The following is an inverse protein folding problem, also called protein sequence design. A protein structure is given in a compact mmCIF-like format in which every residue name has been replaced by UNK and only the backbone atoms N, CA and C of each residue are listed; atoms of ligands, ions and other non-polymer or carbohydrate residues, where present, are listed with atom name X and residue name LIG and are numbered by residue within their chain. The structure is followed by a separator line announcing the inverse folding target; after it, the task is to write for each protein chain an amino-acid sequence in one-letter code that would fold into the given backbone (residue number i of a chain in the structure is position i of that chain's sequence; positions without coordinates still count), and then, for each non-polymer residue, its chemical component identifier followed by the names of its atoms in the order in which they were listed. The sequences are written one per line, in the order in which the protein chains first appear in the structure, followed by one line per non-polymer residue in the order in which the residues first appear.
data_IF_298530856720
#
_entry.id   IF_298530856720
#
_cell.length_a   1.000
_cell.length_b   1.000
_cell.length_c   1.000
_cell.angle_alpha   90.00
_cell.angle_beta   90.00
_cell.angle_gamma   90.00
#
_symmetry.space_group_name_H-M   'P 1'
#
loop_
_entity.id
_entity.type
_entity.pdbx_description
1 polymer ?
#
# COMPACT_ATOMS: atom_id res chain seq x y z
N UNK A 1 20.30 4.72 -17.73
CA UNK A 1 19.19 3.93 -18.47
C UNK A 1 19.80 2.01 -18.76
N UNK A 2 18.97 1.06 -18.21
CA UNK A 2 19.91 -0.20 -18.48
C UNK A 2 18.76 -1.20 -18.93
N UNK A 3 18.88 -2.69 -19.27
CA UNK A 3 17.92 -3.34 -19.74
C UNK A 3 16.91 -3.98 -18.46
N UNK A 4 17.93 -4.22 -17.80
CA UNK A 4 17.30 -4.89 -16.46
C UNK A 4 17.62 -4.12 -15.49
N UNK A 5 16.66 -4.25 -14.44
CA UNK A 5 17.06 -3.15 -12.94
C UNK A 5 16.65 -4.47 -11.70
N UNK A 6 17.50 -4.43 -10.96
CA UNK A 6 16.64 -4.25 -9.68
C UNK A 6 15.95 -3.30 -8.74
N UNK A 7 15.28 -3.71 -8.17
CA UNK A 7 14.24 -2.21 -7.32
C UNK A 7 13.27 -3.22 -6.59
N UNK A 8 13.39 -2.34 -5.25
CA UNK A 8 12.88 -2.66 -4.12
C UNK A 8 13.44 -2.00 -2.89
N UNK A 9 13.57 -2.64 -1.43
CA UNK A 9 13.99 -2.20 -0.63
C UNK A 9 13.75 -2.82 0.72
N UNK A 10 14.72 -2.73 1.78
CA UNK A 10 15.18 -3.50 2.91
C UNK A 10 15.70 -2.45 4.14
N UNK A 11 14.86 -2.92 5.24
CA UNK A 11 15.06 -1.94 6.70
C UNK A 11 15.08 -2.88 7.52
N UNK A 12 15.88 -2.73 8.75
CA UNK A 12 16.14 -3.41 10.25
C UNK A 12 15.98 -2.14 11.55
N UNK A 13 14.91 -1.88 11.64
CA UNK A 13 14.69 -0.64 12.36
C UNK A 13 14.34 -0.79 13.69
N UNK A 14 14.82 -2.09 14.54
CA UNK A 14 14.72 -2.33 15.32
C UNK A 14 15.36 -2.49 16.23
N UNK A 15 16.70 -0.96 15.95
CA UNK A 15 17.67 -1.03 17.30
C UNK A 15 17.09 0.26 18.07
N UNK A 16 17.47 0.11 18.94
CA UNK A 16 16.79 1.34 20.85
C UNK A 16 16.44 2.36 20.40
N UNK A 17 17.91 3.55 19.46
CA UNK A 17 17.40 4.92 19.15
C UNK A 17 16.42 5.14 18.28
N UNK A 18 16.03 3.71 17.50
CA UNK A 18 14.84 4.21 16.74
C UNK A 18 13.54 4.19 17.27
N UNK A 19 13.14 2.71 18.10
CA UNK A 19 12.76 2.68 18.56
C UNK A 19 11.95 3.46 19.62
N UNK A 20 13.03 4.36 20.42
CA UNK A 20 12.74 5.22 21.55
C UNK A 20 12.16 6.78 20.90
N UNK A 21 12.51 6.69 19.33
CA UNK A 21 12.18 7.42 18.49
C UNK A 21 10.79 8.30 18.17
N UNK A 22 10.61 6.72 17.81
CA UNK A 22 8.97 6.59 17.27
C UNK A 22 7.94 6.51 18.91
N UNK A 23 8.21 5.92 19.99
CA UNK A 23 7.65 6.00 21.32
C UNK A 23 7.67 7.27 21.90
N UNK A 24 8.53 8.01 21.52
CA UNK A 24 8.36 9.84 21.36
C UNK A 24 7.69 10.56 20.85
N UNK A 25 7.79 10.09 19.37
CA UNK A 25 6.31 10.61 18.58
C UNK A 25 4.93 10.07 18.94
N UNK A 26 5.06 9.10 19.89
CA UNK A 26 3.33 8.49 20.62
C UNK A 26 2.85 8.46 18.97
N UNK A 27 3.37 7.61 18.30
CA UNK A 27 3.04 7.06 16.95
C UNK A 27 3.09 5.50 17.25
N UNK A 28 3.21 4.51 18.60
CA UNK A 28 3.27 3.05 18.19
C UNK A 28 2.06 3.02 18.78
N UNK A 29 1.50 1.76 18.24
CA UNK A 29 0.80 0.62 18.86
C UNK A 29 1.80 -0.11 20.08
N UNK A 30 0.71 -0.48 21.09
CA UNK A 30 1.12 -1.06 22.25
C UNK A 30 0.87 -2.34 22.01
N UNK A 31 0.50 -3.36 21.01
CA UNK A 31 0.37 -4.58 20.63
C UNK A 31 0.52 -4.81 19.25
N UNK A 32 -0.32 -4.39 18.29
CA UNK A 32 -0.17 -4.70 16.99
C UNK A 32 -0.82 -3.16 16.24
N UNK A 33 -0.65 -3.65 14.99
CA UNK A 33 -1.03 -2.67 13.88
C UNK A 33 -2.40 -3.36 13.34
N UNK A 34 -3.80 -2.36 13.50
CA UNK A 34 -5.10 -2.78 13.50
C UNK A 34 -5.71 -1.58 11.62
N UNK A 35 -4.95 -1.65 10.60
CA UNK A 35 -5.83 -0.47 9.54
C UNK A 35 -6.88 -0.60 9.53
N UNK A 36 -6.93 0.29 9.66
CA UNK A 36 -9.03 0.70 9.46
C UNK A 36 -10.14 0.03 10.69
N UNK A 37 -9.50 -0.26 11.37
CA UNK A 37 -10.62 -0.56 12.70
C UNK A 37 -10.62 0.31 13.68
N UNK A 38 -11.71 0.44 14.44
CA UNK A 38 -12.41 1.11 15.55
C UNK A 38 -11.31 1.55 16.73
N UNK A 39 -10.62 0.39 16.70
CA UNK A 39 -9.82 0.34 18.46
C UNK A 39 -8.40 0.23 17.88
N UNK A 40 -7.86 0.47 16.86
CA UNK A 40 -7.03 0.60 15.99
C UNK A 40 -5.74 2.12 17.38
N UNK A 41 -4.61 1.50 17.21
CA UNK A 41 -3.80 2.61 18.60
C UNK A 41 -2.52 3.37 17.75
N UNK A 42 -1.91 2.98 16.53
CA UNK A 42 -1.01 3.41 15.85
C UNK A 42 -0.25 2.23 14.97
N UNK A 43 1.26 2.30 14.80
CA UNK A 43 1.84 1.74 13.83
C UNK A 43 2.70 0.47 15.07
N UNK A 44 3.17 -0.73 14.32
CA UNK A 44 3.97 -1.50 15.17
C UNK A 44 5.27 -1.52 14.25
N UNK A 45 6.76 -1.28 14.15
CA UNK A 45 7.57 -1.58 13.18
C UNK A 45 7.84 -2.70 13.43
N UNK A 46 8.26 -2.85 12.15
CA UNK A 46 9.03 -4.90 11.21
C UNK A 46 10.00 -4.10 10.49
N UNK A 47 11.24 -5.19 10.28
CA UNK A 47 11.86 -5.50 9.72
C UNK A 47 11.53 -6.14 8.29
N UNK A 48 12.30 -5.88 7.29
CA UNK A 48 12.33 -6.96 6.07
C UNK A 48 13.18 -6.56 4.84
N UNK A 49 12.89 -7.25 4.11
CA UNK A 49 13.48 -6.92 2.66
C UNK A 49 12.79 -7.60 1.42
N UNK A 50 12.68 -6.70 0.27
CA UNK A 50 12.34 -7.41 -1.00
C UNK A 50 12.69 -6.41 -2.15
N UNK A 51 12.27 -7.21 -2.98
CA UNK A 51 13.28 -6.93 -4.42
C UNK A 51 13.09 -7.50 -5.77
N UNK A 52 12.59 -6.82 -6.81
CA UNK A 52 12.44 -7.28 -8.23
C UNK A 52 13.16 -7.40 -9.05
N UNK A 53 13.13 -8.33 -9.73
CA UNK A 53 13.81 -7.80 -11.37
C UNK A 53 13.01 -7.33 -12.08
N UNK A 54 13.12 -5.91 -12.56
CA UNK A 54 12.49 -5.04 -13.74
C UNK A 54 12.78 -5.21 -15.20
N UNK A 55 12.34 -5.58 -15.86
CA UNK A 55 12.60 -5.71 -17.39
C UNK A 55 11.76 -5.00 -18.53
N UNK A 56 12.06 -4.57 -19.84
CA UNK A 56 11.02 -4.22 -20.48
C UNK A 56 10.06 -5.16 -20.95
N UNK A 57 8.92 -5.69 -21.61
CA UNK A 57 8.00 -6.72 -21.83
C UNK A 57 8.91 -7.32 -23.04
N UNK A 58 9.52 -6.60 -24.28
CA UNK A 58 10.10 -6.76 -25.07
C UNK A 58 11.18 -7.64 -24.80
N UNK A 59 11.91 -7.02 -23.66
CA UNK A 59 13.32 -8.14 -23.35
C UNK A 59 12.88 -9.49 -22.80
N UNK A 60 11.51 -8.86 -21.84
CA UNK A 60 11.72 -10.14 -20.96
C UNK A 60 10.95 -11.49 -21.93
N UNK A 61 10.22 -11.25 -23.01
CA UNK A 61 9.41 -11.81 -24.02
C UNK A 61 10.51 -12.65 -24.90
N UNK A 62 11.59 -11.45 -25.27
CA UNK A 62 12.91 -12.28 -26.29
C UNK A 62 13.45 -13.65 -25.62
N UNK A 63 13.98 -13.44 -24.42
CA UNK A 63 14.17 -14.34 -23.66
C UNK A 63 13.70 -15.75 -22.93
N UNK A 64 11.83 -15.50 -22.92
CA UNK A 64 11.61 -15.88 -22.55
C UNK A 64 10.91 -16.02 -20.78
N UNK A 65 11.54 -15.09 -20.88
CA UNK A 65 11.57 -15.03 -18.84
C UNK A 65 9.94 -15.06 -18.62
N UNK A 66 9.78 -15.62 -17.17
CA UNK A 66 8.43 -15.79 -16.58
C UNK A 66 7.72 -14.11 -16.16
N UNK A 67 6.76 -13.50 -16.91
CA UNK A 67 6.33 -12.33 -16.45
C UNK A 67 5.41 -12.53 -15.09
N UNK A 68 5.66 -12.22 -14.10
CA UNK A 68 4.58 -12.05 -12.60
C UNK A 68 3.41 -11.13 -13.16
N UNK A 69 4.04 -9.88 -13.38
CA UNK A 69 3.12 -8.91 -13.42
C UNK A 69 3.28 -7.42 -14.16
N UNK A 70 2.74 -6.76 -14.77
CA UNK A 70 3.15 -5.52 -15.34
C UNK A 70 2.93 -4.25 -14.51
N UNK A 71 4.30 -4.05 -14.24
CA UNK A 71 4.48 -2.50 -13.47
C UNK A 71 3.45 -1.38 -14.52
N UNK A 72 1.95 -1.08 -14.38
CA UNK A 72 1.17 -0.19 -15.17
C UNK A 72 1.66 1.24 -14.84
N UNK A 73 1.65 1.60 -13.98
CA UNK A 73 1.63 3.17 -14.00
C UNK A 73 2.54 3.30 -12.30
N UNK A 74 3.01 4.84 -12.20
CA UNK A 74 3.56 4.83 -11.07
C UNK A 74 2.73 6.42 -10.98
N UNK A 75 2.70 6.84 -9.39
CA UNK A 75 2.00 8.28 -9.43
C UNK A 75 2.40 8.75 -8.07
N UNK A 76 3.15 10.07 -7.98
CA UNK A 76 4.25 10.30 -7.01
C UNK A 76 3.41 12.12 -6.79
N UNK A 77 3.12 12.27 -5.18
CA UNK A 77 2.83 13.64 -4.88
C UNK A 77 3.92 14.10 -3.57
N UNK A 78 3.85 15.52 -3.17
CA UNK A 78 4.66 15.67 -2.13
C UNK A 78 2.73 16.58 -1.15
N UNK A 79 2.53 16.78 -0.16
CA UNK A 79 1.88 17.24 0.29
C UNK A 79 2.09 18.53 1.12
N UNK A 80 3.05 18.91 1.14
CA UNK A 80 4.01 20.48 1.31
C UNK A 80 2.81 21.18 2.15
N UNK A 81 2.50 20.55 3.21
CA UNK A 81 1.26 20.88 4.04
C UNK A 81 1.51 21.10 5.31
N UNK A 82 2.35 19.86 6.30
CA UNK A 82 2.87 19.86 7.62
C UNK A 82 3.88 18.81 7.52
N UNK A 83 4.54 18.61 8.36
CA UNK A 83 5.77 18.53 8.93
C UNK A 83 5.50 17.28 8.93
N UNK A 84 4.68 16.43 9.96
CA UNK A 84 4.27 15.45 9.80
C UNK A 84 2.61 14.69 9.86
N UNK A 85 1.78 15.65 9.57
CA UNK A 85 0.03 15.60 9.45
C UNK A 85 -0.15 15.21 8.16
N UNK A 86 -0.86 14.12 7.73
CA UNK A 86 -1.16 13.78 6.27
C UNK A 86 -2.64 14.77 5.95
N UNK A 87 -2.28 14.96 4.60
CA UNK A 87 -3.35 15.87 3.75
C UNK A 87 -3.70 14.89 2.92
N UNK A 88 -5.26 14.95 2.59
CA UNK A 88 -5.94 14.31 1.70
C UNK A 88 -5.53 14.29 0.20
N UNK A 89 -5.36 15.84 -0.20
CA UNK A 89 -4.96 16.39 -1.33
C UNK A 89 -3.66 15.42 -2.00
N UNK A 90 -2.43 15.20 -1.35
CA UNK A 90 -1.49 14.81 -1.48
C UNK A 90 -1.71 12.83 -1.99
N UNK A 91 -1.92 11.92 -1.20
CA UNK A 91 -2.40 10.72 -1.76
C UNK A 91 -3.35 10.78 -2.68
N UNK A 92 -4.55 11.82 -2.49
CA UNK A 92 -5.72 12.02 -4.04
C UNK A 92 -4.71 12.35 -5.12
N UNK A 93 -3.52 13.40 -5.11
CA UNK A 93 -2.99 13.36 -6.29
C UNK A 93 -1.90 12.30 -7.06
N UNK A 94 -1.45 11.07 -5.85
CA UNK A 94 -0.76 10.82 -6.25
C UNK A 94 -1.57 9.49 -6.79
N UNK A 95 -2.91 8.85 -6.28
CA UNK A 95 -3.30 7.91 -7.44
C UNK A 95 -4.04 8.03 -8.47
N UNK A 96 -4.79 9.41 -8.25
CA UNK A 96 -4.99 10.19 -9.91
C UNK A 96 -3.73 10.09 -11.04
N UNK A 97 -2.35 10.60 -10.66
CA UNK A 97 -1.29 10.65 -11.63
C UNK A 97 -1.38 8.85 -11.37
N UNK A 98 -1.05 7.94 -11.12
CA UNK A 98 -1.31 6.55 -11.01
C UNK A 98 -2.10 5.90 -12.14
N UNK A 99 -3.34 6.07 -11.82
CA UNK A 99 -4.13 6.04 -12.76
C UNK A 99 -3.98 6.34 -14.13
N UNK A 100 -3.91 8.05 -14.78
CA UNK A 100 -3.65 8.55 -15.51
C UNK A 100 -2.10 7.78 -16.40
N UNK A 101 -1.17 7.69 -15.49
CA UNK A 101 0.18 6.89 -15.83
C UNK A 101 0.01 5.59 -16.87
N UNK A 102 -1.09 5.01 -15.80
CA UNK A 102 -1.41 3.39 -16.56
C UNK A 102 -2.47 3.57 -17.38
N UNK A 103 -2.99 4.59 -17.70
CA UNK A 103 -3.97 4.35 -18.64
C UNK A 103 -5.28 3.62 -17.92
N UNK A 104 -5.57 4.08 -16.62
CA UNK A 104 -6.62 2.77 -15.96
C UNK A 104 -7.88 3.84 -15.69
N UNK A 105 -9.02 3.34 -15.46
CA UNK A 105 -10.40 3.94 -14.59
C UNK A 105 -10.09 3.83 -13.40
N UNK A 106 -11.14 4.46 -12.45
CA UNK A 106 -11.31 3.62 -11.21
C UNK A 106 -11.44 2.49 -10.97
N UNK A 107 -13.09 2.28 -11.57
CA UNK A 107 -13.62 0.86 -12.13
C UNK A 107 -12.55 0.02 -12.12
N UNK A 108 -11.63 -0.19 -12.77
CA UNK A 108 -10.55 -0.87 -12.91
C UNK A 108 -10.03 -2.03 -12.36
N UNK A 109 -9.30 -0.98 -10.95
CA UNK A 109 -8.61 -1.51 -9.67
C UNK A 109 -9.65 -2.23 -9.19
N UNK A 110 -9.00 -3.89 -9.07
CA UNK A 110 -9.80 -4.60 -8.29
C UNK A 110 -9.28 -4.81 -6.94
N UNK A 111 -8.24 -4.80 -6.44
CA UNK A 111 -7.44 -4.65 -5.60
C UNK A 111 -6.44 -3.26 -4.99
N UNK A 112 -7.09 -2.78 -3.92
CA UNK A 112 -5.59 -1.74 -3.29
C UNK A 112 -5.14 -2.23 -2.30
N UNK A 113 -4.00 -2.07 -2.17
CA UNK A 113 -3.41 -2.63 -0.64
C UNK A 113 -2.93 -1.04 -0.40
N UNK A 114 -3.33 -0.62 0.69
CA UNK A 114 -3.63 0.49 1.55
C UNK A 114 -2.50 0.91 2.51
N UNK A 115 -1.91 2.08 2.22
CA UNK A 115 -0.54 2.35 3.26
C UNK A 115 -0.90 2.10 4.82
N UNK A 116 -2.23 1.89 5.29
CA UNK A 116 -3.22 2.00 5.85
C UNK A 116 -1.93 1.76 7.79
N UNK A 117 -1.59 2.50 7.93
CA UNK A 117 -0.21 2.21 9.57
C UNK A 117 -1.35 2.17 10.83
N UNK A 118 -2.80 1.84 10.66
CA UNK A 118 -3.48 1.90 12.44
C UNK A 118 -3.43 2.81 12.97
N UNK A 119 -2.60 4.40 12.60
CA UNK A 119 -2.95 5.47 13.13
C UNK A 119 -4.65 6.02 13.20
N UNK A 120 -4.95 6.98 13.65
CA UNK A 120 -6.39 7.18 13.55
C UNK A 120 -6.35 8.64 12.40
N UNK A 121 -5.28 9.56 12.40
CA UNK A 121 -5.09 10.10 11.40
C UNK A 121 -4.90 9.93 10.04
N UNK A 122 -3.76 8.93 9.63
CA UNK A 122 -4.07 8.32 8.68
C UNK A 122 -4.80 7.41 7.72
N UNK A 123 -5.22 6.73 8.62
CA UNK A 123 -6.32 5.67 8.10
C UNK A 123 -7.83 6.71 7.62
N UNK A 124 -7.94 7.37 8.63
CA UNK A 124 -9.31 8.48 8.33
C UNK A 124 -8.50 9.41 6.68
N UNK A 125 -7.74 10.05 6.75
CA UNK A 125 -6.94 10.64 5.68
C UNK A 125 -7.48 10.18 4.21
N UNK A 126 -6.24 8.49 4.63
CA UNK A 126 -6.35 7.57 2.89
C UNK A 126 -7.77 7.31 3.00
N UNK A 127 -8.55 6.64 4.05
CA UNK A 127 -10.21 6.59 3.28
C UNK A 127 -10.62 7.70 2.81
N UNK A 128 -10.95 8.46 3.24
CA UNK A 128 -11.08 9.89 2.52
C UNK A 128 -10.69 10.34 0.82
N UNK A 129 -9.06 10.30 0.57
CA UNK A 129 -8.73 10.41 -0.44
C UNK A 129 -9.36 9.35 -1.43
N UNK A 130 -9.50 7.76 -0.89
CA UNK A 130 -9.79 6.66 -1.50
C UNK A 130 -11.21 6.76 -2.12
N UNK A 131 -11.81 7.36 -1.12
CA UNK A 131 -13.38 7.74 -2.11
C UNK A 131 -13.33 8.96 -2.85
N UNK A 132 -12.29 9.98 -2.72
CA UNK A 132 -12.15 11.27 -3.45
C UNK A 132 -11.86 10.66 -4.85
N UNK A 133 -11.58 9.59 -5.09
CA UNK A 133 -10.75 8.80 -6.53
C UNK A 133 -11.16 8.17 -6.85
N UNK A 134 -12.29 6.84 -6.34
CA UNK A 134 -12.61 5.79 -6.90
C UNK A 134 -13.91 5.86 -6.84
N UNK A 135 -14.67 7.07 -5.78
CA UNK A 135 -15.85 7.35 -6.10
C UNK A 135 -17.15 6.21 -5.14
N UNK A 136 -17.84 5.64 -5.86
CA UNK A 136 -18.50 4.87 -5.12
C UNK A 136 -17.72 3.34 -5.30
N UNK A 137 -16.79 3.23 -6.50
CA UNK A 137 -15.89 1.93 -6.65
C UNK A 137 -15.26 1.55 -5.26
N UNK A 138 -15.01 2.85 -4.51
CA UNK A 138 -14.57 2.35 -2.69
C UNK A 138 -15.22 1.34 -1.98
N UNK A 139 -16.28 1.79 -2.14
CA UNK A 139 -16.98 0.65 -1.51
C UNK A 139 -17.11 -0.77 -1.58
N UNK A 140 -16.64 -1.43 -3.00
CA UNK A 140 -16.91 -2.45 -3.82
C UNK A 140 -15.39 -3.49 -4.13
N UNK A 141 -14.51 -2.57 -4.62
CA UNK A 141 -13.17 -1.94 -4.58
C UNK A 141 -12.63 -2.85 -3.09
N UNK A 142 -11.50 -4.39 -3.14
CA UNK A 142 -11.12 -4.94 -1.94
C UNK A 142 -9.96 -4.05 -1.79
N UNK A 143 -9.84 -3.92 -0.33
CA UNK A 143 -9.06 -2.93 0.17
C UNK A 143 -8.08 -4.11 1.26
N UNK A 144 -7.03 -3.75 1.81
CA UNK A 144 -6.06 -4.63 3.08
C UNK A 144 -4.72 -3.37 3.20
N UNK A 145 -4.86 -4.06 4.46
CA UNK A 145 -3.02 -3.25 4.31
C UNK A 145 -2.59 -4.96 5.33
N UNK A 146 -1.71 -5.23 4.50
CA UNK A 146 -0.31 -5.89 5.24
C UNK A 146 0.59 -5.80 6.05
N UNK A 147 0.51 -4.53 6.46
CA UNK A 147 1.32 -3.86 7.40
C UNK A 147 0.37 -4.69 9.19
N UNK A 148 -0.66 -4.72 9.26
CA UNK A 148 -1.01 -5.89 9.75
C UNK A 148 -0.98 -7.42 10.43
N UNK A 149 0.10 -7.73 9.35
CA UNK A 149 1.11 -8.97 9.16
C UNK A 149 2.28 -8.94 9.52
N UNK A 150 2.93 -7.85 8.71
CA UNK A 150 4.16 -7.99 8.37
C UNK A 150 4.44 -6.99 9.21
N UNK A 151 3.85 -5.90 9.75
CA UNK A 151 4.27 -4.23 10.74
C UNK A 151 4.87 -3.63 9.52
N UNK A 152 5.36 -2.29 10.45
CA UNK A 152 5.42 -1.42 9.28
C UNK A 152 7.50 -1.52 9.31
N UNK A 153 7.44 -2.12 8.08
CA UNK A 153 8.68 -2.90 7.55
C UNK A 153 9.48 -1.03 7.30
N UNK A 154 9.47 0.31 7.39
CA UNK A 154 10.33 1.39 6.65
C UNK A 154 9.88 1.23 5.42
N UNK A 155 12.12 1.34 5.46
CA UNK A 155 12.58 1.35 3.92
C UNK A 155 12.14 0.35 2.96
N UNK A 156 11.28 -0.86 3.75
CA UNK A 156 11.35 -1.81 2.68
C UNK A 156 9.52 -2.22 2.30
N UNK A 157 8.75 -1.56 3.52
CA UNK A 157 7.51 -1.61 3.20
C UNK A 157 6.84 -1.68 1.82
N UNK A 158 7.12 -0.93 0.82
CA UNK A 158 6.73 -0.45 -0.14
C UNK A 158 7.26 -2.04 -1.36
N UNK A 159 7.95 -2.30 -1.04
CA UNK A 159 8.69 -4.13 -1.63
C UNK A 159 8.12 -5.00 -1.34
N UNK A 160 7.52 -5.13 0.03
CA UNK A 160 6.51 -6.15 0.79
C UNK A 160 4.89 -6.04 -0.01
N UNK A 161 4.82 -4.91 -0.11
CA UNK A 161 3.51 -4.49 0.00
C UNK A 161 3.25 -4.86 -1.71
N UNK A 162 4.10 -4.52 -2.87
CA UNK A 162 4.65 -4.74 -4.16
C UNK A 162 4.31 -6.20 -4.31
N UNK A 163 5.56 -6.87 -3.85
CA UNK A 163 4.56 -8.64 -3.52
C UNK A 163 3.83 -8.98 -3.43
N UNK A 164 3.21 -8.62 -2.39
CA UNK A 164 1.47 -8.55 -2.21
C UNK A 164 0.69 -8.77 -3.23
N UNK A 165 0.56 -7.51 -3.89
CA UNK A 165 -0.21 -7.12 -4.98
C UNK A 165 0.21 -7.83 -5.92
N UNK A 166 1.40 -8.36 -6.54
CA UNK A 166 1.56 -9.30 -7.41
C UNK A 166 1.30 -10.45 -7.18
N UNK A 167 1.12 -11.19 -5.91
CA UNK A 167 1.09 -12.24 -5.53
C UNK A 167 -0.47 -12.39 -5.54
N UNK A 168 -1.64 -11.57 -5.10
CA UNK A 168 -2.92 -11.23 -5.50
C UNK A 168 -3.28 -11.72 -7.39
N UNK A 169 -2.72 -11.08 -7.88
CA UNK A 169 -3.16 -11.15 -9.18
C UNK A 169 -2.39 -12.79 -9.69
N UNK A 170 -1.52 -13.14 -8.63
CA UNK A 170 -0.70 -14.84 -9.89
C UNK A 170 -2.03 -15.99 -8.92
N UNK A 171 -2.36 -15.32 -7.76
CA UNK A 171 -3.19 -16.09 -7.20
C UNK A 171 -4.68 -16.51 -7.14
N UNK A 172 -5.47 -14.86 -7.34
CA UNK A 172 -6.61 -14.94 -7.21
C UNK A 172 -7.14 -14.25 -5.29
N UNK A 173 -6.01 -13.95 -4.79
CA UNK A 173 -6.41 -14.11 -3.78
C UNK A 173 -5.73 -12.44 -2.67
N UNK A 174 -6.78 -11.82 -2.51
CA UNK A 174 -6.80 -10.75 -1.35
C UNK A 174 -6.26 -11.17 -0.40
N UNK A 175 -5.25 -10.60 -0.12
CA UNK A 175 -4.62 -10.41 2.22
C UNK A 175 -5.30 -10.09 2.75
N UNK A 176 -5.50 -10.45 3.87
CA UNK A 176 -6.05 -9.82 4.86
C UNK A 176 -5.82 -9.02 5.71
N UNK A 177 -6.47 -7.81 6.15
CA UNK A 177 -6.37 -7.04 6.96
C UNK A 177 -6.22 -7.50 8.55
N UNK A 178 -5.30 -8.51 8.90
CA UNK A 178 -5.17 -8.90 10.19
C UNK A 178 -5.58 -8.01 11.29
N UNK A 179 -5.76 -8.26 12.14
CA UNK A 179 -6.26 -7.89 13.90
C UNK A 179 -7.53 -6.57 13.65
N UNK A 180 -8.17 -7.09 12.77
CA UNK A 180 -9.44 -6.00 12.65
C UNK A 180 -10.58 -6.39 13.10
N UNK A 181 -11.35 -5.50 14.14
CA UNK A 181 -12.01 -5.77 15.19
C UNK A 181 -13.36 -5.34 14.94
N UNK A 182 -13.30 -4.16 14.82
CA UNK A 182 -14.81 -3.65 14.71
C UNK A 182 -14.20 -2.48 13.64
N UNK A 183 -15.41 -2.73 12.91
CA UNK A 183 -15.21 -1.18 11.93
C UNK A 183 -15.52 -0.05 12.78
N UNK A 184 -15.10 1.05 11.99
CA UNK A 184 -15.34 2.61 11.89
C UNK A 184 -15.68 3.32 11.38
N UNK A 185 -17.10 3.81 11.66
CA UNK A 185 -17.45 4.95 10.86
C UNK A 185 -17.12 5.28 9.60
N UNK A 186 -15.26 6.00 9.85
CA UNK A 186 -15.00 6.61 9.50
C UNK A 186 -13.98 6.23 8.51
N UNK A 187 -13.99 4.94 8.56
CA UNK A 187 -12.87 4.14 7.57
C UNK A 187 -14.27 2.83 7.00
N UNK A 188 -15.09 3.51 6.01
CA UNK A 188 -16.61 2.80 5.60
C UNK A 188 -15.83 1.91 4.28
N UNK A 189 -14.90 1.49 4.08
CA UNK A 189 -14.34 0.75 2.80
C UNK A 189 -14.38 -0.78 2.86
N UNK A 190 -14.40 -1.66 2.05
CA UNK A 190 -14.61 -2.54 1.96
C UNK A 190 -13.30 -3.26 2.35
N UNK A 191 -12.71 -3.13 3.69
CA UNK A 191 -11.47 -3.90 4.23
C UNK A 191 -11.97 -5.80 4.16
N UNK A 192 -10.81 -5.96 3.76
CA UNK A 192 -10.89 -7.85 3.85
C UNK A 192 -10.50 -8.12 5.45
N UNK A 193 -11.26 -8.58 6.02
CA UNK A 193 -11.01 -8.62 7.76
C UNK A 193 -10.54 -9.93 7.92
N UNK A 194 -8.95 -10.00 8.54
CA UNK A 194 -8.57 -11.14 9.34
C UNK A 194 -8.41 -12.53 8.47
N UNK A 195 -9.36 -12.73 7.16
CA UNK A 195 -9.24 -14.01 6.18
C UNK A 195 -9.10 -13.48 5.00
N UNK A 196 -8.31 -14.30 3.99
CA UNK A 196 -7.82 -13.74 2.92
C UNK A 196 -9.45 -14.12 2.10
N UNK A 197 -9.26 -13.40 1.29
CA UNK A 197 -10.59 -13.08 0.30
C UNK A 197 -10.40 -13.58 -1.25
N UNK A 198 -10.76 -14.68 -1.67
CA UNK A 198 -10.85 -15.36 -2.91
C UNK A 198 -11.35 -14.30 -3.88
N UNK A 199 -10.91 -13.92 -4.88
CA UNK A 199 -11.28 -12.65 -5.64
C UNK A 199 -10.27 -12.65 -7.09
N UNK A 200 -10.65 -13.12 -8.57
CA UNK A 200 -9.80 -12.21 -9.29
C UNK A 200 -9.77 -10.69 -9.59
N UNK A 201 -8.41 -10.68 -8.97
CA UNK A 201 -7.48 -9.43 -9.67
C UNK A 201 -6.55 -9.34 -10.05
N UNK A 202 -7.01 -8.66 -11.76
CA UNK A 202 -6.87 -8.29 -12.77
C UNK A 202 -6.02 -6.97 -12.68
N UNK A 203 -6.52 -6.02 -12.06
CA UNK A 203 -5.07 -4.74 -11.38
C UNK A 203 -5.29 -4.67 -9.93
N UNK A 204 -3.81 -4.70 -9.47
CA UNK A 204 -3.96 -4.57 -8.54
C UNK A 204 -3.07 -2.81 -7.99
N UNK A 205 -3.19 -2.59 -7.12
CA UNK A 205 -2.62 -0.74 -6.43
C UNK A 205 -1.99 -1.10 -5.18
N UNK A 206 -0.94 -0.03 -4.84
CA UNK A 206 -0.19 0.00 -3.44
C UNK A 206 0.00 1.49 -3.06
N UNK A 207 -0.46 1.70 -1.82
CA UNK A 207 -0.86 2.77 -1.57
C UNK A 207 0.90 3.43 -0.26
N UNK A 208 1.93 4.07 -0.79
CA UNK A 208 2.52 4.03 0.37
C UNK A 208 2.95 5.93 0.40
N UNK A 209 2.57 6.13 1.69
CA UNK A 209 2.47 7.59 2.59
C UNK A 209 3.48 8.18 3.35
N UNK A 210 4.52 8.59 2.80
CA UNK A 210 5.50 8.60 4.11
C UNK A 210 5.19 9.96 4.75
N UNK A 211 5.54 9.33 6.31
CA UNK A 211 5.94 10.54 7.22
C UNK A 211 6.94 11.97 6.50
N UNK A 212 6.49 12.84 6.63
CA UNK A 212 7.17 14.37 6.08
C UNK A 212 6.52 14.69 4.21
N UNK A 213 5.19 13.45 4.36
CA UNK A 213 4.48 14.29 2.87
C UNK A 213 4.63 13.60 1.86
N UNK A 214 5.75 12.73 1.65
CA UNK A 214 5.98 12.11 0.45
C UNK A 214 4.88 11.06 0.06
N UNK A 215 4.21 11.38 -1.61
CA UNK A 215 3.73 9.72 -1.81
C UNK A 215 4.19 9.08 -2.54
N UNK A 216 3.76 7.90 -2.47
CA UNK A 216 4.11 7.22 -3.48
C UNK A 216 2.91 6.32 -4.15
N UNK A 217 2.69 6.00 -5.50
CA UNK A 217 0.90 4.40 -5.77
C UNK A 217 2.09 4.20 -7.10
N UNK A 218 1.84 3.01 -6.62
CA UNK A 218 1.87 1.84 -7.89
C UNK A 218 0.96 0.97 -8.53
N UNK A 219 0.44 0.69 -9.42
CA UNK A 219 -0.60 -0.06 -10.12
C UNK A 219 -0.13 -1.63 -11.00
N UNK A 220 -0.23 -2.39 -10.74
CA UNK A 220 0.27 -3.72 -11.59
C UNK A 220 -0.63 -4.20 -11.96
N UNK A 221 -0.94 -4.89 -13.30
CA UNK A 221 -1.30 -5.55 -14.00
C UNK A 221 -1.05 -6.76 -14.14
N UNK A 222 -2.01 -7.79 -14.59
CA UNK A 222 -1.90 -9.48 -15.37
C UNK A 222 -1.45 -8.95 -16.75
N UNK A 223 -0.31 -9.83 -17.30
CA UNK A 223 0.09 -9.61 -18.43
C UNK A 223 -0.62 -10.61 -19.37
#
# INVERSE_FOLDING_TARGET
RAEVMLAGGSDAPLVWIVLKAWEAMRALAPDTCRPFSAGRKGVVLGEGAGMAVLESYEHATARGATILAEVAGVGLSADAFHITAPAVHGPESAMRACLADAGLNAEDVDYLNAHGTGTKANDQNETTAIKRVFGDHAYSMSISSTKSTHAHCIGAASALEMIACVMAIQEGVVPPTANYREPDPDCDLDVTPNVPRERKVRVAMSNAFAMGGTNAVLAFKQV
#
